data_IF_809146551587
#
_entry.id   IF_809146551587
#
_cell.length_a   1.000
_cell.length_b   1.000
_cell.length_c   1.000
_cell.angle_alpha   90.00
_cell.angle_beta   90.00
_cell.angle_gamma   90.00
#
_symmetry.space_group_name_H-M   'P 1'
#
loop_
_entity.id
_entity.type
_entity.pdbx_description
1 polymer ?
#
# COMPACT_ATOMS: atom_id res chain seq x y z
N UNK A 1 5.34 4.38 10.41
CA UNK A 1 6.25 5.45 9.89
C UNK A 1 6.56 6.62 10.62
N UNK A 2 7.72 6.77 11.11
CA UNK A 2 7.55 8.01 11.74
C UNK A 2 7.95 9.42 10.55
N UNK A 3 6.88 10.42 10.28
CA UNK A 3 7.17 11.13 9.48
C UNK A 3 8.37 12.18 9.71
N UNK A 4 9.47 11.86 10.71
CA UNK A 4 10.87 12.53 10.53
C UNK A 4 11.78 11.47 9.79
N UNK A 5 11.14 9.92 10.18
CA UNK A 5 12.83 9.50 9.39
C UNK A 5 12.82 8.84 7.66
N UNK A 6 11.21 9.20 7.34
CA UNK A 6 10.99 9.27 5.51
C UNK A 6 11.77 10.26 5.11
N UNK A 7 11.72 11.25 5.98
CA UNK A 7 12.05 12.70 5.26
C UNK A 7 13.95 12.84 5.83
N UNK A 8 14.32 12.13 6.41
CA UNK A 8 15.70 11.82 6.10
C UNK A 8 16.08 11.47 4.84
N UNK A 9 15.22 10.14 4.61
CA UNK A 9 15.40 9.06 3.28
C UNK A 9 15.29 10.12 1.85
N UNK A 10 14.26 10.75 2.37
CA UNK A 10 13.89 11.83 1.33
C UNK A 10 14.18 13.38 1.34
N UNK A 11 15.21 13.96 1.01
CA UNK A 11 16.00 14.78 1.57
C UNK A 11 15.70 16.33 1.11
N UNK A 12 14.73 16.66 0.30
CA UNK A 12 14.16 17.38 -0.65
C UNK A 12 12.71 18.22 -0.19
N UNK A 13 12.98 19.60 0.56
CA UNK A 13 12.11 20.02 0.85
C UNK A 13 11.30 20.31 0.13
N UNK A 14 10.91 20.27 -1.23
CA UNK A 14 9.87 20.61 -2.01
C UNK A 14 8.92 19.86 -2.45
N UNK A 15 9.18 18.66 -1.80
CA UNK A 15 8.55 17.63 -2.18
C UNK A 15 7.74 17.87 -0.10
N UNK A 16 8.13 17.95 0.20
CA UNK A 16 7.24 18.37 1.44
C UNK A 16 6.23 19.36 1.60
N UNK A 17 6.99 20.31 0.86
CA UNK A 17 5.87 21.49 1.08
C UNK A 17 4.92 21.19 -0.35
N UNK A 18 5.27 20.68 -1.16
CA UNK A 18 4.09 19.88 -2.47
C UNK A 18 3.61 18.77 -1.51
N UNK A 19 3.28 18.21 -0.66
CA UNK A 19 2.58 17.29 -0.18
C UNK A 19 1.38 18.73 0.81
N UNK A 20 2.01 19.73 1.54
CA UNK A 20 0.98 20.34 1.88
C UNK A 20 -0.09 20.92 0.75
N UNK A 21 0.87 21.57 -0.15
CA UNK A 21 -0.40 22.20 -1.57
C UNK A 21 -1.66 20.37 -1.98
N UNK A 22 -0.84 19.01 -2.07
CA UNK A 22 -1.68 18.69 -2.31
C UNK A 22 -2.78 17.75 -1.19
N UNK A 23 -2.54 18.44 -0.07
CA UNK A 23 -3.63 18.27 0.80
C UNK A 23 -4.48 19.00 1.06
N UNK A 24 -4.52 19.98 0.59
CA UNK A 24 -5.55 21.30 0.55
C UNK A 24 -6.36 20.48 -0.97
N UNK A 25 -5.52 19.85 -2.09
CA UNK A 25 -6.13 19.61 -3.35
C UNK A 25 -6.79 18.19 -2.80
N UNK A 26 -6.78 17.48 -2.23
CA UNK A 26 -7.50 16.37 -1.94
C UNK A 26 -8.65 16.80 -1.65
N UNK A 27 -8.80 17.79 -0.34
CA UNK A 27 -10.00 18.21 0.09
C UNK A 27 -10.80 18.84 -0.48
N UNK A 28 -10.48 19.59 -1.51
CA UNK A 28 -10.81 20.40 -2.67
C UNK A 28 -11.68 19.71 -3.50
N UNK A 29 -11.02 18.63 -4.03
CA UNK A 29 -11.61 17.48 -5.13
C UNK A 29 -12.56 16.75 -4.14
N UNK A 30 -12.30 16.17 -3.14
CA UNK A 30 -13.20 15.61 -2.55
C UNK A 30 -14.58 16.12 -2.39
N UNK A 31 -14.79 17.02 -2.74
CA UNK A 31 -15.94 18.27 -2.12
C UNK A 31 -17.31 17.71 -3.03
N UNK A 32 -17.98 17.71 -2.75
CA UNK A 32 -19.77 17.31 -2.93
C UNK A 32 -20.33 19.00 -2.99
N UNK A 33 -21.37 19.01 -3.95
CA UNK A 33 -23.14 20.27 -3.15
C UNK A 33 -23.48 19.65 -2.28
N UNK A 34 -23.25 18.48 -1.85
CA UNK A 34 -24.30 17.69 -1.03
C UNK A 34 -23.10 17.64 0.28
N UNK A 35 -22.83 18.75 1.40
CA UNK A 35 -21.97 18.84 2.80
C UNK A 35 -22.02 17.62 3.57
N UNK A 36 -23.41 16.56 3.25
CA UNK A 36 -23.59 15.26 4.51
C UNK A 36 -22.22 14.70 3.66
N UNK A 37 -22.53 14.37 2.37
CA UNK A 37 -21.37 13.53 1.22
C UNK A 37 -19.70 13.63 1.09
N UNK A 38 -19.48 15.09 1.70
CA UNK A 38 -18.40 15.87 1.83
C UNK A 38 -18.04 15.61 3.24
N UNK A 39 -18.59 15.59 4.46
CA UNK A 39 -18.36 15.08 5.18
C UNK A 39 -18.18 13.82 5.83
N UNK A 40 -18.15 12.45 4.71
CA UNK A 40 -17.67 11.53 4.76
C UNK A 40 -16.94 11.27 3.92
N UNK A 41 -16.48 11.44 2.92
CA UNK A 41 -15.45 11.24 2.23
C UNK A 41 -14.75 11.85 2.52
N UNK A 42 -14.04 12.89 3.35
CA UNK A 42 -13.09 13.61 4.13
C UNK A 42 -12.84 13.35 5.18
N UNK A 43 -13.61 12.65 6.13
CA UNK A 43 -13.42 11.69 7.26
C UNK A 43 -11.84 11.27 7.18
N UNK A 44 -11.67 10.04 6.28
CA UNK A 44 -10.24 9.41 6.36
C UNK A 44 -9.23 10.47 5.91
N UNK A 45 -9.86 11.49 4.81
CA UNK A 45 -8.49 12.25 4.66
C UNK A 45 -7.82 13.34 5.79
N UNK A 46 -8.98 13.63 6.51
CA UNK A 46 -8.77 14.71 8.03
C UNK A 46 -7.92 13.92 9.18
N UNK A 47 -9.12 12.43 8.79
CA UNK A 47 -7.89 11.53 10.26
C UNK A 47 -6.21 11.19 10.19
N UNK A 48 -5.13 11.42 8.57
CA UNK A 48 -4.43 12.05 8.64
C UNK A 48 -3.85 10.52 7.68
N UNK A 49 -2.80 10.82 7.79
CA UNK A 49 -2.01 9.20 6.72
C UNK A 49 -0.33 9.80 6.87
N UNK A 50 0.31 8.27 6.02
CA UNK A 50 1.85 8.27 5.46
C UNK A 50 2.06 9.36 5.14
N UNK A 51 1.45 8.82 3.27
CA UNK A 51 1.02 9.70 2.06
C UNK A 51 1.97 9.44 1.57
N UNK A 52 2.19 7.79 1.74
CA UNK A 52 3.36 7.22 1.04
C UNK A 52 3.20 7.66 -0.63
N UNK A 53 2.15 6.90 -0.91
CA UNK A 53 1.83 6.84 -2.49
C UNK A 53 2.41 8.33 -3.17
N UNK A 54 1.44 9.54 -2.62
CA UNK A 54 1.97 11.09 -3.13
C UNK A 54 3.31 10.85 -3.20
N UNK A 55 4.19 11.11 -1.76
CA UNK A 55 5.42 10.86 -1.85
C UNK A 55 6.38 10.28 -2.62
N UNK A 56 5.93 8.81 -3.22
CA UNK A 56 6.89 8.16 -4.25
C UNK A 56 6.50 8.73 -5.46
N UNK A 57 4.78 9.90 -5.55
CA UNK A 57 4.81 10.33 -7.27
C UNK A 57 5.46 11.27 -6.84
N UNK A 58 5.46 12.07 -6.64
CA UNK A 58 6.51 13.26 -6.73
C UNK A 58 7.77 13.47 -6.63
N UNK A 59 8.32 12.49 -6.26
CA UNK A 59 9.73 11.80 -6.25
C UNK A 59 9.87 11.09 -7.91
N UNK A 60 9.04 10.44 -7.96
CA UNK A 60 9.08 9.99 -9.64
C UNK A 60 8.83 11.04 -10.58
N UNK A 61 7.75 12.23 -10.22
CA UNK A 61 8.42 13.49 -11.07
C UNK A 61 9.06 14.12 -11.00
N UNK A 62 10.64 14.02 -9.92
CA UNK A 62 11.99 14.72 -10.49
C UNK A 62 12.89 14.17 -11.49
N UNK A 63 11.76 13.24 -12.16
CA UNK A 63 13.09 12.58 -13.01
C UNK A 63 12.22 13.18 -14.59
N UNK A 64 11.63 14.18 -14.66
CA UNK A 64 11.08 15.01 -15.70
C UNK A 64 11.37 16.18 -15.86
N UNK A 65 10.56 16.80 -16.64
CA UNK A 65 10.27 18.13 -15.99
C UNK A 65 9.21 18.86 -15.20
N UNK A 66 9.78 18.83 -13.95
CA UNK A 66 9.15 18.87 -12.42
C UNK A 66 8.81 20.39 -12.40
N UNK A 67 9.35 21.38 -12.59
CA UNK A 67 9.22 22.78 -12.67
C UNK A 67 7.94 22.80 -13.40
N UNK A 68 7.71 22.70 -14.90
CA UNK A 68 6.46 23.30 -15.79
C UNK A 68 5.58 22.41 -15.37
N UNK A 69 5.60 20.80 -14.82
CA UNK A 69 4.19 20.49 -14.94
C UNK A 69 4.41 19.83 -13.34
N UNK A 70 4.79 20.60 -12.43
CA UNK A 70 4.05 20.70 -11.05
C UNK A 70 2.52 20.55 -10.52
N UNK A 71 1.93 21.07 -11.02
CA UNK A 71 0.20 21.09 -11.05
C UNK A 71 -0.20 20.01 -11.35
N UNK A 72 0.31 19.27 -12.17
CA UNK A 72 -0.21 17.94 -13.12
C UNK A 72 0.85 16.83 -12.02
N UNK A 73 1.92 16.62 -11.35
CA UNK A 73 2.44 15.84 -10.35
C UNK A 73 1.67 15.56 -9.15
N UNK A 74 1.16 17.15 -8.89
CA UNK A 74 0.38 17.05 -7.54
C UNK A 74 -0.59 16.37 -7.68
N UNK A 75 -1.67 16.36 -8.82
CA UNK A 75 -2.77 16.01 -9.34
C UNK A 75 -2.73 14.52 -9.46
N UNK A 76 -1.63 14.17 -9.87
CA UNK A 76 -1.56 12.81 -9.80
C UNK A 76 -1.31 12.48 -8.33
N UNK A 77 -1.06 12.91 -7.58
CA UNK A 77 -0.11 12.58 -5.87
C UNK A 77 -1.84 12.37 -5.59
N UNK A 78 -2.62 13.63 -5.64
CA UNK A 78 -3.95 13.53 -5.30
C UNK A 78 -4.82 11.73 -6.00
N UNK A 79 -4.87 11.57 -7.41
CA UNK A 79 -5.58 10.88 -7.81
C UNK A 79 -5.41 9.26 -7.35
N UNK A 80 -3.75 9.24 -6.88
CA UNK A 80 -3.63 7.85 -6.34
C UNK A 80 -4.04 7.69 -4.92
N UNK A 81 -4.02 8.56 -4.21
CA UNK A 81 -4.32 8.62 -3.33
C UNK A 81 -6.00 8.46 -2.73
N UNK A 82 -6.44 9.17 -3.69
CA UNK A 82 -8.11 9.36 -3.44
C UNK A 82 -8.64 7.74 -3.62
N UNK A 83 -7.85 6.66 -5.13
CA UNK A 83 -8.16 5.61 -5.52
C UNK A 83 -7.77 4.65 -3.61
N UNK A 84 -6.67 5.43 -2.64
CA UNK A 84 -6.34 4.47 -1.90
C UNK A 84 -7.39 4.47 -0.62
N UNK A 85 -7.75 6.03 -0.21
CA UNK A 85 -8.75 6.30 0.90
C UNK A 85 -10.39 5.69 0.45
N UNK A 86 -10.30 5.40 -0.98
CA UNK A 86 -11.38 4.77 -1.34
C UNK A 86 -11.69 3.12 -1.15
N UNK A 87 -10.20 2.90 -1.13
CA UNK A 87 -10.67 1.44 -1.06
C UNK A 87 -10.07 1.14 0.00
N UNK A 88 -9.88 1.94 1.24
CA UNK A 88 -9.91 1.38 2.78
C UNK A 88 -11.48 2.16 3.10
N UNK A 89 -12.42 2.90 2.59
CA UNK A 89 -13.68 2.48 3.14
C UNK A 89 -14.32 1.56 2.88
N UNK A 90 -14.32 0.70 1.42
CA UNK A 90 -14.54 -0.47 1.42
C UNK A 90 -13.88 -1.48 1.81
N UNK A 91 -12.65 -1.88 2.80
CA UNK A 91 -12.17 -2.22 3.16
C UNK A 91 -12.29 -2.52 4.08
N UNK A 92 -12.76 -1.22 5.33
CA UNK A 92 -13.35 -1.31 6.53
C UNK A 92 -14.46 -2.10 6.59
N UNK A 93 -15.71 -1.94 5.73
CA UNK A 93 -17.40 -2.80 5.05
C UNK A 93 -16.77 -4.12 5.63
N UNK A 94 -15.57 -4.57 4.47
CA UNK A 94 -15.64 -5.81 3.80
C UNK A 94 -15.09 -6.69 5.32
N UNK A 95 -13.98 -6.01 6.07
CA UNK A 95 -13.42 -6.48 7.11
C UNK A 95 -14.10 -5.63 8.52
N UNK A 96 -15.34 -5.65 8.84
CA UNK A 96 -16.30 -4.73 9.66
C UNK A 96 -15.29 -4.38 10.57
N UNK A 97 -14.16 -3.65 10.35
CA UNK A 97 -13.54 -2.95 10.95
C UNK A 97 -13.78 -1.88 11.85
N UNK A 98 -13.81 -1.42 13.66
CA UNK A 98 -14.50 -0.56 13.67
C UNK A 98 -13.49 0.47 14.29
N UNK A 99 -12.23 0.53 14.20
CA UNK A 99 -11.18 1.92 13.90
C UNK A 99 -10.23 1.58 12.34
N UNK A 100 -9.57 2.77 12.54
CA UNK A 100 -9.19 3.02 11.19
C UNK A 100 -8.20 4.35 11.34
N UNK A 101 -6.54 4.32 11.13
CA UNK A 101 -6.13 5.35 11.59
C UNK A 101 -5.98 5.96 13.06
N UNK A 102 -6.73 5.47 13.59
CA UNK A 102 -6.48 5.85 15.24
C UNK A 102 -7.72 6.58 14.88
N UNK A 103 -9.04 6.77 14.59
CA UNK A 103 -10.18 7.04 14.29
C UNK A 103 -11.22 6.05 14.35
N UNK A 104 -12.62 6.18 14.77
CA UNK A 104 -13.71 5.26 14.45
C UNK A 104 -13.71 5.10 12.98
N UNK A 105 -13.95 3.83 12.77
CA UNK A 105 -14.13 3.89 11.38
C UNK A 105 -15.24 4.34 10.63
N UNK A 106 -15.62 4.51 8.93
CA UNK A 106 -16.72 5.03 8.70
C UNK A 106 -17.49 4.18 8.50
N UNK A 107 -17.94 2.57 8.68
CA UNK A 107 -18.58 1.76 8.43
C UNK A 107 -19.41 2.07 9.96
N UNK A 108 -18.60 2.06 11.00
CA UNK A 108 -18.92 2.04 12.29
C UNK A 108 -19.74 3.47 12.85
N UNK A 109 -19.02 4.58 12.75
CA UNK A 109 -19.52 6.19 12.72
C UNK A 109 -21.04 6.55 12.16
N UNK A 110 -20.80 5.89 10.86
CA UNK A 110 -22.33 6.44 10.14
C UNK A 110 -23.16 4.63 10.07
N UNK A 111 -22.69 3.97 8.65
CA UNK A 111 -23.06 2.43 8.42
C UNK A 111 -22.32 2.22 7.00
N UNK A 112 -22.25 0.83 6.90
CA UNK A 112 -21.78 0.33 5.88
C UNK A 112 -22.14 0.86 4.00
N UNK A 113 -23.54 1.52 4.13
CA UNK A 113 -23.98 1.88 2.70
C UNK A 113 -22.84 3.29 2.61
N UNK A 114 -23.00 3.70 3.55
CA UNK A 114 -22.49 5.38 3.63
C UNK A 114 -20.93 5.11 3.25
N UNK A 115 -19.98 3.96 3.54
CA UNK A 115 -18.87 4.17 3.56
C UNK A 115 -18.92 3.47 2.20
N UNK A 116 -19.34 2.63 1.54
CA UNK A 116 -19.41 2.19 0.27
C UNK A 116 -19.65 3.39 -0.86
N UNK A 117 -20.52 4.33 -0.68
CA UNK A 117 -20.62 5.11 -1.17
C UNK A 117 -19.64 6.76 -1.26
N UNK A 118 -18.99 6.61 -0.35
CA UNK A 118 -17.59 7.60 -0.04
C UNK A 118 -17.29 6.60 -0.62
N UNK A 119 -16.46 5.73 -0.42
CA UNK A 119 -15.56 4.93 -1.29
C UNK A 119 -15.77 5.59 -3.18
N UNK A 120 -16.83 4.93 -3.56
CA UNK A 120 -17.34 5.22 -4.83
C UNK A 120 -17.04 6.67 -5.11
N UNK A 121 -17.16 7.65 -4.47
CA UNK A 121 -17.44 9.03 -4.78
C UNK A 121 -16.11 9.51 -5.42
N UNK A 122 -15.14 9.12 -3.96
CA UNK A 122 -13.76 9.32 -4.12
C UNK A 122 -12.97 8.40 -5.39
N UNK A 123 -13.33 7.84 -5.83
CA UNK A 123 -13.04 6.83 -7.06
C UNK A 123 -13.52 7.77 -8.67
N UNK A 124 -14.88 7.99 -8.35
CA UNK A 124 -15.08 8.98 -9.56
C UNK A 124 -14.37 10.32 -9.65
N UNK A 125 -13.95 11.12 -8.18
CA UNK A 125 -13.48 12.08 -8.37
C UNK A 125 -12.24 11.79 -8.78
N UNK A 126 -11.41 10.60 -8.32
CA UNK A 126 -10.12 10.46 -8.99
C UNK A 126 -9.62 10.49 -10.21
N UNK A 127 -11.11 9.56 -10.94
CA UNK A 127 -10.66 9.81 -12.74
C UNK A 127 -11.75 10.46 -13.08
N UNK A 128 -12.03 11.51 -12.63
CA UNK A 128 -12.90 12.99 -13.42
C UNK A 128 -11.58 13.78 -13.31
N UNK A 129 -10.86 14.00 -11.98
CA UNK A 129 -9.33 15.10 -11.80
C UNK A 129 -8.20 14.56 -13.15
N UNK A 130 -8.13 12.83 -13.25
CA UNK A 130 -7.19 12.35 -13.81
C UNK A 130 -7.42 12.63 -15.52
N UNK A 131 -8.91 12.94 -15.82
CA UNK A 131 -9.62 13.32 -17.88
C UNK A 131 -9.16 14.51 -17.56
N UNK A 132 -8.71 15.47 -16.76
CA UNK A 132 -9.28 16.94 -16.87
C UNK A 132 -7.37 17.61 -16.78
N UNK A 133 -6.55 16.72 -15.90
CA UNK A 133 -5.78 17.47 -15.86
C UNK A 133 -4.40 16.21 -16.60
N UNK A 134 -4.67 14.70 -16.55
CA UNK A 134 -3.37 14.03 -16.90
C UNK A 134 -3.47 13.28 -18.04
N UNK A 135 -4.92 13.18 -18.50
CA UNK A 135 -5.19 12.83 -19.67
C UNK A 135 -5.54 11.26 -19.94
N UNK A 136 -6.00 10.66 -21.16
CA UNK A 136 -6.44 9.51 -21.34
C UNK A 136 -5.30 8.47 -21.08
N UNK A 137 -4.63 8.37 -20.76
CA UNK A 137 -3.27 7.59 -20.85
C UNK A 137 -3.72 7.16 -19.06
N UNK A 138 -3.32 8.27 -18.57
CA UNK A 138 -3.49 8.11 -16.96
C UNK A 138 -4.80 7.65 -16.50
N UNK A 139 -6.31 8.22 -16.90
CA UNK A 139 -7.05 7.81 -16.82
C UNK A 139 -6.94 6.14 -17.24
N UNK A 140 -6.50 5.35 -18.21
CA UNK A 140 -6.77 4.40 -18.65
C UNK A 140 -5.65 3.37 -17.19
N UNK A 141 -4.58 4.11 -16.71
CA UNK A 141 -3.73 3.05 -16.19
C UNK A 141 -4.68 3.42 -14.81
N UNK A 142 -5.16 4.32 -14.07
CA UNK A 142 -5.45 4.20 -13.21
C UNK A 142 -7.20 3.59 -13.10
N UNK A 143 -7.97 3.29 -13.82
CA UNK A 143 -9.04 2.16 -14.11
C UNK A 143 -8.15 0.64 -13.82
N UNK A 144 -7.13 0.41 -14.68
CA UNK A 144 -6.78 -1.04 -14.74
C UNK A 144 -5.80 -0.99 -13.51
N UNK A 145 -5.49 -0.11 -12.80
CA UNK A 145 -4.95 -0.49 -11.49
C UNK A 145 -6.04 -0.42 -10.33
N UNK A 146 -6.96 0.19 -10.99
CA UNK A 146 -7.77 -0.52 -9.63
C UNK A 146 -8.59 -1.25 -9.91
N UNK A 147 -8.67 -1.91 -11.20
CA UNK A 147 -9.21 -3.26 -11.43
C UNK A 147 -8.38 -4.32 -10.76
N UNK A 148 -6.87 -4.59 -10.87
CA UNK A 148 -6.30 -5.09 -10.68
C UNK A 148 -6.27 -5.49 -9.09
N UNK A 149 -6.48 -3.68 -8.12
CA UNK A 149 -6.78 -3.89 -6.83
C UNK A 149 -7.77 -4.59 -6.19
N UNK A 150 -8.99 -5.10 -6.91
CA UNK A 150 -10.07 -5.65 -6.54
C UNK A 150 -10.50 -6.84 -7.10
N UNK A 151 -9.44 -7.22 -8.04
CA UNK A 151 -8.93 -8.85 -8.57
C UNK A 151 -8.18 -9.35 -7.16
N UNK A 152 -7.25 -8.37 -7.05
CA UNK A 152 -6.83 -8.88 -5.27
C UNK A 152 -7.32 -9.10 -4.38
N UNK A 153 -7.72 -8.21 -3.89
CA UNK A 153 -8.60 -8.03 -2.79
C UNK A 153 -10.00 -9.52 -3.18
N UNK A 154 -10.00 -9.80 -4.46
CA UNK A 154 -11.26 -10.69 -4.45
C UNK A 154 -10.22 -11.92 -4.56
N UNK A 155 -9.01 -11.98 -4.77
CA UNK A 155 -8.85 -13.68 -4.88
C UNK A 155 -8.15 -13.51 -2.98
N UNK A 156 -7.80 -12.96 -2.27
CA UNK A 156 -7.57 -12.92 -0.76
C UNK A 156 -9.26 -13.31 -0.58
N UNK A 157 -9.77 -12.79 -0.40
CA UNK A 157 -10.99 -13.21 0.35
C UNK A 157 -11.49 -14.79 -0.20
N UNK A 158 -11.20 -14.85 -1.39
CA UNK A 158 -11.32 -16.87 -1.65
C UNK A 158 -10.31 -17.66 -1.26
N UNK A 159 -9.27 -17.30 -0.96
CA UNK A 159 -8.34 -17.53 0.32
C UNK A 159 -8.38 -17.70 1.41
N UNK A 160 -9.70 -16.91 1.98
CA UNK A 160 -9.27 -17.13 3.52
C UNK A 160 -9.73 -18.36 4.06
N UNK A 161 -8.72 -18.60 5.53
CA UNK A 161 -8.87 -20.54 5.59
C UNK A 161 -8.66 -21.40 4.87
N UNK A 162 -7.97 -20.96 3.51
CA UNK A 162 -7.84 -22.22 3.03
C UNK A 162 -5.75 -23.00 3.22
N UNK A 163 -5.76 -23.61 3.92
CA UNK A 163 -5.07 -24.31 4.24
C UNK A 163 -4.06 -25.05 2.75
N UNK A 164 -4.25 -25.29 1.67
CA UNK A 164 -3.77 -25.46 0.74
C UNK A 164 -2.87 -24.69 0.02
N UNK A 165 -3.44 -22.70 -0.12
CA UNK A 165 -2.92 -21.86 -0.55
C UNK A 165 -1.35 -22.15 -0.56
N UNK A 166 -0.76 -21.70 -1.60
CA UNK A 166 0.95 -21.52 -1.71
C UNK A 166 1.35 -20.42 -2.00
N UNK A 167 2.12 -19.99 -1.77
CA UNK A 167 3.43 -19.03 -1.92
C UNK A 167 2.68 -17.84 -3.36
N UNK A 168 2.91 -18.61 -4.35
CA UNK A 168 2.46 -17.86 -5.68
C UNK A 168 0.91 -16.85 -5.27
N UNK A 169 -0.11 -17.59 -4.71
CA UNK A 169 -1.39 -17.32 -4.29
C UNK A 169 -1.39 -15.79 -3.36
N UNK A 170 -0.29 -16.04 -2.49
CA UNK A 170 0.07 -14.50 -1.92
C UNK A 170 0.81 -13.88 -2.58
N UNK A 171 1.37 -13.80 -3.32
CA UNK A 171 2.42 -13.43 -4.33
C UNK A 171 1.32 -12.30 -5.16
N UNK A 172 0.67 -12.93 -5.84
CA UNK A 172 -0.40 -13.06 -6.69
C UNK A 172 -1.17 -11.54 -5.67
N UNK A 173 -1.68 -11.53 -4.40
CA UNK A 173 -2.79 -10.82 -3.31
C UNK A 173 -2.05 -9.55 -3.56
N UNK A 174 -0.87 -9.92 -3.08
CA UNK A 174 -0.15 -8.54 -2.72
C UNK A 174 0.37 -7.75 -3.98
N UNK A 175 0.67 -8.47 -4.90
CA UNK A 175 0.59 -7.69 -6.38
C UNK A 175 -0.55 -7.15 -6.89
N UNK A 176 -1.65 -6.95 -6.96
CA UNK A 176 -2.65 -6.96 -7.34
C UNK A 176 -3.47 -5.51 -5.87
N UNK A 177 -3.48 -5.79 -4.71
CA UNK A 177 -3.53 -4.99 -3.83
C UNK A 177 -2.83 -3.75 -3.08
N UNK A 178 -1.68 -4.28 -3.13
CA UNK A 178 -0.66 -3.34 -2.84
C UNK A 178 0.10 -2.84 -4.09
N UNK A 179 1.33 -3.86 -4.54
CA UNK A 179 2.27 -3.15 -5.57
C UNK A 179 1.32 -2.49 -6.84
N UNK A 180 0.40 -2.99 -7.24
CA UNK A 180 -0.32 -2.11 -8.49
C UNK A 180 -0.79 -0.68 -8.27
N UNK A 181 -0.81 -0.41 -7.22
CA UNK A 181 -0.73 1.34 -6.76
C UNK A 181 0.41 1.92 -6.30
N UNK A 182 1.55 1.36 -5.87
CA UNK A 182 2.68 1.55 -5.87
C UNK A 182 3.30 1.94 -7.15
N UNK A 183 3.55 0.79 -8.06
CA UNK A 183 3.86 1.28 -9.42
C UNK A 183 3.08 2.32 -9.90
N UNK A 184 1.61 2.32 -9.55
CA UNK A 184 1.29 3.34 -10.35
C UNK A 184 1.39 4.83 -9.93
N UNK A 185 1.60 4.80 -9.23
CA UNK A 185 2.10 5.90 -8.09
C UNK A 185 3.20 6.38 -9.19
N UNK A 186 4.70 5.84 -9.10
CA UNK A 186 5.86 6.16 -9.55
C UNK A 186 5.65 6.22 -10.86
N UNK A 187 5.03 5.44 -11.86
CA UNK A 187 4.38 5.58 -13.08
C UNK A 187 3.98 6.66 -13.63
N UNK A 188 2.64 7.24 -12.47
CA UNK A 188 2.04 8.45 -12.80
C UNK A 188 2.41 9.86 -12.72
N UNK A 189 3.91 10.02 -11.86
CA UNK A 189 4.50 11.00 -11.29
C UNK A 189 5.47 11.21 -12.31
N UNK A 190 5.75 10.02 -12.94
CA UNK A 190 7.19 10.35 -14.27
C UNK A 190 6.41 10.80 -15.57
N UNK A 191 5.60 10.15 -15.69
CA UNK A 191 4.35 10.19 -16.64
C UNK A 191 3.90 11.77 -16.94
N UNK A 192 3.36 12.69 -15.63
CA UNK A 192 2.73 13.88 -15.17
C UNK A 192 4.05 14.89 -15.56
N UNK A 193 5.67 14.25 -15.48
CA UNK A 193 6.45 15.28 -15.00
C UNK A 193 7.24 15.07 -17.04
N UNK A 194 6.78 14.07 -17.57
CA UNK A 194 6.88 14.30 -19.26
C UNK A 194 8.26 14.03 -19.26
N UNK A 195 8.64 12.73 -18.14
CA UNK A 195 9.93 11.92 -18.35
C UNK A 195 10.13 10.90 -19.32
N UNK A 196 11.16 10.89 -20.06
CA UNK A 196 11.26 10.01 -21.16
C UNK A 196 11.01 8.23 -20.96
N UNK A 197 10.29 7.80 -21.73
CA UNK A 197 9.57 6.38 -21.81
C UNK A 197 10.14 5.36 -20.44
N UNK A 198 11.61 5.54 -21.30
CA UNK A 198 12.64 4.31 -20.16
C UNK A 198 12.96 4.63 -18.64
N UNK A 199 12.78 5.90 -18.31
CA UNK A 199 12.94 6.62 -16.93
C UNK A 199 11.17 5.80 -16.20
N UNK A 200 10.05 6.06 -17.21
CA UNK A 200 8.90 5.86 -16.84
C UNK A 200 9.07 4.71 -16.12
N UNK A 201 9.67 3.36 -17.55
CA UNK A 201 9.83 2.08 -17.19
C UNK A 201 9.92 1.17 -16.19
N UNK A 202 11.66 1.93 -15.75
CA UNK A 202 12.33 1.97 -14.30
C UNK A 202 11.88 2.44 -13.57
N UNK A 203 10.95 3.63 -13.02
CA UNK A 203 10.54 3.45 -12.23
C UNK A 203 9.07 2.87 -11.93
N UNK A 204 8.07 2.49 -12.98
CA UNK A 204 7.17 1.57 -12.91
C UNK A 204 7.16 0.55 -11.94
N UNK A 205 8.67 -0.56 -12.68
CA UNK A 205 9.18 -1.82 -12.06
C UNK A 205 10.00 -1.47 -10.79
N UNK A 206 10.85 -0.67 -10.17
CA UNK A 206 10.77 -0.13 -9.22
C UNK A 206 10.02 -0.03 -7.80
N UNK A 207 8.59 0.64 -8.79
CA UNK A 207 7.51 1.10 -7.64
C UNK A 207 6.80 -0.24 -7.49
N UNK A 208 6.91 -1.91 -8.92
CA UNK A 208 6.34 -3.13 -8.22
C UNK A 208 6.68 -3.14 -6.98
N UNK A 209 8.20 -3.49 -7.01
CA UNK A 209 9.16 -3.90 -5.92
C UNK A 209 8.93 -3.51 -5.07
N UNK A 210 9.44 -2.25 -5.11
CA UNK A 210 9.15 -1.79 -3.96
C UNK A 210 7.62 -1.74 -2.87
N UNK A 211 6.94 -2.24 -3.88
CA UNK A 211 4.88 -2.29 -3.00
C UNK A 211 5.50 -3.73 -2.60
N UNK A 212 6.10 -4.78 -3.31
CA UNK A 212 5.78 -6.06 -2.57
C UNK A 212 6.90 -5.97 -1.51
N UNK A 213 7.66 -5.78 -1.28
CA UNK A 213 8.52 -5.58 -0.02
C UNK A 213 7.95 -4.81 0.68
N UNK A 214 7.20 -3.85 0.41
CA UNK A 214 6.47 -3.08 1.41
C UNK A 214 5.43 -4.08 2.02
N UNK A 215 4.82 -4.69 1.64
CA UNK A 215 3.39 -5.55 1.84
C UNK A 215 4.12 -6.92 2.90
N UNK A 216 5.33 -7.34 2.77
CA UNK A 216 6.11 -8.81 2.63
C UNK A 216 6.59 -8.16 4.14
N UNK A 217 7.28 -6.80 4.14
CA UNK A 217 7.50 -5.81 5.86
C UNK A 217 6.61 -5.63 6.48
N UNK A 218 5.42 -5.35 5.78
CA UNK A 218 4.56 -5.23 7.44
C UNK A 218 3.82 -6.46 7.48
N UNK A 219 3.61 -7.46 6.63
CA UNK A 219 3.25 -8.72 7.35
C UNK A 219 4.02 -9.85 8.07
N UNK A 220 5.61 -9.31 8.34
CA UNK A 220 6.49 -9.96 8.92
C UNK A 220 6.55 -9.06 10.79
N UNK A 221 5.97 -7.73 10.30
CA UNK A 221 5.68 -6.49 11.34
C UNK A 221 4.47 -6.73 11.72
N UNK A 222 3.36 -7.72 11.41
CA UNK A 222 2.37 -7.97 12.42
C UNK A 222 2.40 -9.15 13.01
N UNK A 223 3.29 -9.88 12.88
CA UNK A 223 3.53 -11.45 13.57
C UNK A 223 4.64 -11.07 14.84
N UNK A 224 5.33 -10.02 14.09
CA UNK A 224 6.73 -9.96 15.07
C UNK A 224 6.77 -8.68 15.94
N UNK A 225 5.68 -7.31 15.94
CA UNK A 225 5.60 -6.21 16.62
C UNK A 225 4.86 -6.77 18.19
N UNK A 226 4.98 -6.28 19.11
CA UNK A 226 3.93 -5.64 20.25
C UNK A 226 2.60 -5.08 19.92
N UNK A 227 1.80 -5.01 20.58
CA UNK A 227 0.39 -4.83 19.90
C UNK A 227 0.46 -3.11 20.21
N UNK A 228 1.28 -2.51 20.90
CA UNK A 228 1.20 -1.24 21.16
C UNK A 228 2.13 -0.09 20.21
N UNK A 229 2.79 -0.90 19.21
CA UNK A 229 3.42 -0.36 18.55
C UNK A 229 2.30 -0.76 16.94
N UNK A 230 2.32 -2.18 16.95
CA UNK A 230 0.94 -1.93 15.98
C UNK A 230 -0.29 -1.43 15.68
N UNK A 231 -1.18 -0.73 16.73
CA UNK A 231 -2.20 -0.10 17.32
C UNK A 231 -3.24 -1.72 16.65
N UNK A 232 -2.91 -2.48 16.78
CA UNK A 232 -3.49 -3.67 16.45
C UNK A 232 -3.15 -5.11 17.25
N UNK A 233 -3.86 -6.00 17.70
CA UNK A 233 -3.41 -7.20 18.19
C UNK A 233 -2.44 -8.15 17.08
N UNK A 234 -1.07 -8.36 17.42
CA UNK A 234 -0.53 -9.31 16.78
C UNK A 234 -0.78 -10.24 16.44
N UNK A 235 -0.80 -10.66 14.86
CA UNK A 235 -1.14 -12.10 14.33
C UNK A 235 -2.53 -11.81 14.11
N UNK A 236 -3.19 -10.46 14.05
CA UNK A 236 -5.09 -10.37 13.50
C UNK A 236 -4.82 -11.27 12.37
N UNK A 237 -4.15 -11.07 11.17
CA UNK A 237 -4.18 -11.32 10.17
C UNK A 237 -4.83 -13.53 10.07
N UNK A 238 -3.74 -13.90 10.62
CA UNK A 238 -4.17 -15.38 11.57
C UNK A 238 -5.71 -15.50 11.48
N UNK A 239 -6.53 -14.98 12.80
CA UNK A 239 -7.58 -14.81 12.97
C UNK A 239 -8.71 -14.62 11.93
N UNK A 240 -8.30 -13.70 10.73
CA UNK A 240 -8.84 -13.32 10.24
C UNK A 240 -9.22 -14.16 8.94
N UNK A 241 -8.27 -15.13 9.33
CA UNK A 241 -7.60 -16.38 8.03
C UNK A 241 -6.78 -15.77 6.52
N UNK A 242 -5.83 -15.26 6.73
CA UNK A 242 -5.25 -14.17 6.04
C UNK A 242 -3.88 -14.74 6.22
N UNK A 243 -3.62 -16.13 5.13
CA UNK A 243 -2.07 -16.31 5.63
C UNK A 243 -1.34 -16.15 4.77
N UNK A 244 0.02 -15.36 5.54
CA UNK A 244 0.76 -14.20 5.01
C UNK A 244 2.04 -15.07 4.50
N UNK A 245 2.92 -14.56 4.17
CA UNK A 245 4.15 -15.01 3.50
C UNK A 245 4.90 -16.40 5.14
N UNK A 246 5.18 -15.74 6.27
CA UNK A 246 5.98 -16.39 7.34
C UNK A 246 5.19 -17.68 7.61
N UNK A 247 3.63 -17.24 7.69
CA UNK A 247 2.59 -18.46 7.84
C UNK A 247 2.63 -19.78 6.72
N UNK A 248 2.57 -19.26 5.63
CA UNK A 248 2.88 -19.85 4.24
C UNK A 248 4.32 -20.92 4.30
N UNK A 249 5.70 -20.13 4.92
CA UNK A 249 6.26 -20.92 4.91
C UNK A 249 6.68 -22.01 6.00
N UNK A 250 6.07 -21.59 7.23
CA UNK A 250 5.64 -22.62 8.02
C UNK A 250 5.14 -23.66 7.35
N UNK A 251 3.82 -23.09 7.20
CA UNK A 251 3.02 -24.60 6.45
C UNK A 251 3.97 -25.78 5.70
N UNK A 252 4.73 -24.67 4.35
CA UNK A 252 5.95 -25.41 3.65
C UNK A 252 6.67 -26.51 4.75
N UNK A 253 6.97 -25.68 5.53
CA UNK A 253 8.56 -26.86 6.29
C UNK A 253 7.49 -28.31 6.95
N UNK A 254 6.78 -27.93 7.53
CA UNK A 254 5.70 -28.53 8.93
C UNK A 254 4.14 -28.68 8.13
N UNK A 255 3.33 -29.33 7.30
CA UNK A 255 2.11 -29.17 6.53
C UNK A 255 1.40 -29.49 7.90
N UNK A 256 1.65 -31.06 8.57
CA UNK A 256 0.65 -31.41 9.60
C UNK A 256 0.99 -30.37 10.58
N UNK A 257 1.43 -30.32 11.70
CA UNK A 257 1.65 -29.41 12.86
C UNK A 257 1.43 -28.06 12.60
N UNK A 258 1.52 -27.35 11.85
CA UNK A 258 0.73 -25.93 11.12
C UNK A 258 -0.22 -25.91 10.97
N UNK A 259 -1.30 -26.99 10.04
CA UNK A 259 -2.43 -26.97 9.49
C UNK A 259 -3.49 -27.44 11.24
N UNK A 260 -2.72 -28.21 12.31
CA UNK A 260 -3.49 -28.64 13.19
C UNK A 260 -3.45 -27.29 14.09
N UNK A 261 -2.41 -26.35 13.67
CA UNK A 261 -2.32 -25.38 15.03
C UNK A 261 -3.30 -24.25 14.55
N UNK A 262 -3.44 -23.74 12.88
CA UNK A 262 -3.77 -22.78 12.42
C UNK A 262 -5.65 -23.18 12.56
N UNK A 263 -5.85 -24.65 12.31
CA UNK A 263 -7.68 -25.02 12.73
C UNK A 263 -7.78 -25.02 13.95
N UNK A 264 -6.72 -25.26 15.39
CA UNK A 264 -7.19 -25.32 16.50
C UNK A 264 -7.66 -23.36 17.01
N UNK A 265 -6.58 -22.56 16.43
CA UNK A 265 -6.67 -21.13 16.33
C UNK A 265 -8.36 -20.72 15.79
N UNK A 266 -8.76 -20.93 14.80
CA UNK A 266 -9.65 -21.06 14.13
C UNK A 266 -11.20 -21.96 14.59
N UNK A 267 -10.93 -22.60 15.80
CA UNK A 267 -12.07 -23.05 16.28
C UNK A 267 -11.82 -22.61 17.94
N UNK A 268 -11.26 -21.04 18.11
CA UNK A 268 -11.16 -20.75 19.36
C UNK A 268 -10.46 -21.65 20.47
N UNK A 269 -9.87 -22.97 20.40
CA UNK A 269 -9.24 -23.75 21.06
C UNK A 269 -7.89 -22.90 21.85
N UNK A 270 -7.45 -22.78 20.86
CA UNK A 270 -5.75 -21.59 21.28
C UNK A 270 -6.27 -20.22 21.22
N UNK A 271 -5.44 -19.33 21.87
CA UNK A 271 -5.39 -17.84 21.39
C UNK A 271 -3.89 -18.35 20.71
N UNK A 272 -4.34 -17.20 19.55
CA UNK A 272 -2.90 -16.90 18.59
C UNK A 272 -1.64 -16.28 19.01
N UNK A 273 -2.07 -15.52 20.18
CA UNK A 273 -0.81 -14.89 21.02
C UNK A 273 0.27 -16.27 21.15
N UNK A 274 -0.59 -17.44 21.93
CA UNK A 274 0.05 -18.15 22.62
C UNK A 274 1.26 -18.84 21.93
N UNK A 275 1.01 -18.93 20.04
CA UNK A 275 1.83 -19.23 19.37
C UNK A 275 2.30 -18.44 18.10
N UNK A 276 2.22 -17.52 18.80
CA UNK A 276 2.86 -16.43 17.30
C UNK A 276 4.74 -16.63 17.39
N UNK A 277 5.56 -17.54 18.40
CA UNK A 277 6.65 -17.45 18.20
C UNK A 277 6.88 -18.94 17.27
N UNK A 278 5.41 -19.40 17.55
CA UNK A 278 5.81 -20.99 16.38
C UNK A 278 5.93 -20.45 14.56
N UNK A 279 4.80 -19.41 14.54
CA UNK A 279 5.56 -18.76 13.30
C UNK A 279 6.26 -17.66 13.21
N UNK A 280 7.22 -17.18 13.78
CA UNK A 280 7.98 -16.14 13.91
C UNK A 280 9.84 -16.86 14.32
N UNK A 281 9.60 -18.13 14.41
CA UNK A 281 10.76 -18.95 14.14
C UNK A 281 12.30 -18.15 13.09
N UNK A 282 13.14 -18.59 13.88
CA UNK A 282 14.73 -17.52 13.27
C UNK A 282 14.38 -18.05 11.97
N UNK A 283 14.47 -19.49 11.31
CA UNK A 283 14.77 -19.85 10.20
C UNK A 283 13.26 -19.47 9.59
N UNK A 284 11.90 -18.78 9.77
CA UNK A 284 11.35 -18.85 9.03
C UNK A 284 11.50 -17.50 8.41
N UNK A 285 11.49 -16.43 9.25
CA UNK A 285 11.87 -14.86 9.13
C UNK A 285 13.20 -14.89 8.01
N UNK A 286 14.19 -15.52 8.38
CA UNK A 286 15.57 -15.65 7.39
C UNK A 286 14.65 -16.02 5.92
N UNK A 287 13.61 -17.13 5.90
CA UNK A 287 13.63 -17.26 4.46
C UNK A 287 12.47 -16.61 4.25
N UNK A 288 11.55 -16.00 5.08
CA UNK A 288 11.28 -14.66 4.46
C UNK A 288 11.82 -13.75 3.95
N UNK A 289 13.01 -13.13 4.48
CA UNK A 289 14.03 -12.15 4.01
C UNK A 289 14.27 -12.64 2.75
N UNK A 290 14.73 -13.70 2.56
CA UNK A 290 15.50 -14.29 1.23
C UNK A 290 14.43 -13.91 0.13
N UNK A 291 13.32 -13.84 0.46
CA UNK A 291 12.46 -13.47 -0.33
C UNK A 291 12.38 -12.04 -0.76
N UNK A 292 12.44 -11.03 -0.18
CA UNK A 292 12.06 -10.05 0.04
C UNK A 292 13.87 -9.94 -0.47
N UNK A 293 14.91 -9.92 -0.15
CA UNK A 293 16.10 -9.40 -0.50
C UNK A 293 16.23 -10.04 -2.09
N UNK A 294 15.25 -11.05 -2.64
CA UNK A 294 15.15 -11.29 -4.51
C UNK A 294 14.29 -10.26 -5.00
N UNK A 295 13.58 -9.53 -4.15
CA UNK A 295 12.64 -8.40 -5.18
C UNK A 295 13.22 -7.17 -4.70
N UNK A 296 14.13 -6.70 -3.87
CA UNK A 296 15.12 -5.81 -3.19
C UNK A 296 16.08 -5.75 -4.86
N UNK A 297 16.81 -7.03 -5.10
CA UNK A 297 17.87 -7.06 -6.28
C UNK A 297 16.84 -6.58 -7.68
N UNK A 298 16.07 -7.06 -7.89
CA UNK A 298 14.92 -6.84 -9.20
C UNK A 298 14.27 -5.63 -9.10
N UNK A 299 14.50 -4.82 -7.74
CA UNK A 299 14.55 -3.03 -7.67
C UNK A 299 15.40 -2.41 -8.12
N UNK A 300 16.75 -3.14 -7.62
CA UNK A 300 18.24 -2.28 -8.04
C UNK A 300 18.66 -2.25 -9.34
N UNK A 301 17.82 -3.90 -9.91
CA UNK A 301 18.52 -3.91 -11.34
C UNK A 301 17.28 -2.66 -12.33
N UNK A 302 15.86 -2.99 -11.85
CA UNK A 302 15.15 -1.78 -13.15
C UNK A 302 14.74 -0.70 -12.93
N UNK A 303 16.33 0.22 -11.53
CA UNK A 303 16.79 1.17 -11.84
C UNK A 303 18.14 1.44 -12.41
N UNK A 304 18.71 0.76 -12.52
CA UNK A 304 20.12 0.69 -12.83
C UNK A 304 20.77 1.36 -14.08
N UNK A 305 19.58 1.64 -14.94
CA UNK A 305 19.89 2.65 -15.78
C UNK A 305 19.86 4.21 -15.80
N UNK A 306 19.12 4.06 -14.50
CA UNK A 306 19.30 6.05 -13.91
C UNK A 306 20.55 6.14 -12.40
N UNK A 307 22.01 4.64 -12.49
CA UNK A 307 22.87 5.00 -11.58
C UNK A 307 23.58 6.52 -11.76
N UNK A 308 23.68 6.87 -13.00
CA UNK A 308 24.13 8.02 -12.84
C UNK A 308 22.98 9.63 -12.54
N UNK A 309 21.59 9.41 -12.44
CA UNK A 309 21.16 10.51 -11.92
C UNK A 309 21.08 10.43 -10.55
N UNK A 310 21.10 12.11 -9.72
CA UNK A 310 21.66 12.45 -8.57
C UNK A 310 20.62 11.60 -7.55
N UNK A 311 19.04 11.38 -7.83
CA UNK A 311 18.23 10.79 -6.83
C UNK A 311 18.11 9.64 -7.20
N UNK A 312 19.41 8.85 -7.64
CA UNK A 312 19.46 6.98 -7.54
C UNK A 312 19.01 6.35 -6.50
N UNK A 313 20.65 7.36 -5.59
CA UNK A 313 20.78 7.15 -4.38
C UNK A 313 19.65 6.73 -3.33
N UNK A 314 18.56 7.68 -3.00
CA UNK A 314 17.72 8.36 -2.68
C UNK A 314 16.16 6.81 -2.67
N UNK A 315 16.21 6.22 -3.59
CA UNK A 315 15.35 5.27 -4.65
C UNK A 315 15.69 3.97 -3.56
N UNK A 316 17.50 4.07 -3.89
CA UNK A 316 18.09 2.98 -3.05
C UNK A 316 17.94 2.91 -1.64
N UNK A 317 17.87 4.17 -0.89
CA UNK A 317 17.68 4.25 0.56
C UNK A 317 16.70 3.81 0.79
N UNK A 318 15.06 4.32 -0.29
CA UNK A 318 13.88 3.75 0.35
C UNK A 318 14.00 2.24 0.09
N UNK A 319 13.98 1.47 -0.66
CA UNK A 319 14.38 0.04 -0.61
C UNK A 319 14.98 -0.69 0.71
N UNK A 320 15.92 -0.04 1.03
CA UNK A 320 16.92 -0.34 2.41
C UNK A 320 15.78 0.24 3.43
N UNK A 321 15.14 1.22 3.26
CA UNK A 321 14.36 1.60 4.65
C UNK A 321 13.17 0.70 4.86
N UNK A 322 12.93 0.06 3.43
CA UNK A 322 11.50 -1.08 3.71
C UNK A 322 11.86 -2.05 4.39
N UNK A 323 13.06 -2.33 3.97
CA UNK A 323 13.40 -3.20 4.47
C UNK A 323 13.76 -3.58 6.06
N UNK A 324 14.76 -2.54 6.47
CA UNK A 324 15.17 -2.66 7.41
C UNK A 324 13.87 -2.26 8.67
N UNK A 325 12.96 -1.97 8.75
CA UNK A 325 11.47 -2.05 9.45
C UNK A 325 11.17 -3.07 10.11
N UNK A 326 11.93 -4.28 9.43
CA UNK A 326 11.78 -5.66 10.11
C UNK A 326 12.92 -6.56 11.35
N UNK A 327 13.51 -5.39 11.22
CA UNK A 327 14.75 -5.49 12.28
C UNK A 327 14.57 -5.12 13.21
#
# INVERSE_FOLDING_TARGET
>A
MESNEIKKIIPFDDIWDNLNVLEKRLLEISSSSNDYLTSISQYLINAGGKRFRPIVTSLAGKFGNEIENIGKIIDAGVCVELIHIGSLYHDDVMDNATTRRGVESSNSKWNSTLSILAGDYLLARSSELAAESLGLESVKLLASTYAELVEGQTKELNLAFDLDQNIDDYLTVIEGKTASLIRTSTRLGSLASSADSEIVDALSNWGWNCGIIFQISDDILDLTSDSQTLGKPAGNDILEGTYTLPVLIALNKDKGKYQELLTEIKEEKIDVKNVLDEFTTKEIIDDSKEIINGYLNESVEAIFTLKNHELFPVLENINNYLINRTN
#
